data_IF_494209147303
#
_entry.id   IF_494209147303
#
_cell.length_a   1.000
_cell.length_b   1.000
_cell.length_c   1.000
_cell.angle_alpha   90.00
_cell.angle_beta   90.00
_cell.angle_gamma   90.00
#
_symmetry.space_group_name_H-M   'P 1'
#
loop_
_entity.id
_entity.type
_entity.pdbx_description
1 polymer ?
#
# COMPACT_ATOMS: atom_id res chain seq x y z
N UNK A 1 21.72 1.55 -6.68
CA UNK A 1 20.60 1.32 -5.74
C UNK A 1 21.70 0.93 -4.35
N UNK A 2 21.75 1.85 -3.35
CA UNK A 2 22.34 1.38 -2.17
C UNK A 2 21.46 0.95 -1.45
N UNK A 3 22.22 -0.78 -1.15
CA UNK A 3 21.51 -1.48 -0.06
C UNK A 3 22.59 -0.71 1.15
N UNK A 4 21.03 -0.70 2.63
CA UNK A 4 21.65 -0.05 3.50
C UNK A 4 21.19 -0.55 4.75
N UNK A 5 21.36 -0.66 5.64
CA UNK A 5 20.97 -1.52 6.91
C UNK A 5 19.94 -0.10 7.61
N UNK A 6 18.53 -0.43 7.87
CA UNK A 6 17.87 -0.11 8.61
C UNK A 6 17.10 -0.59 9.51
N UNK A 7 16.73 -0.03 10.63
CA UNK A 7 15.92 -1.32 11.62
C UNK A 7 16.28 -2.33 11.81
N UNK A 8 18.00 -2.76 11.78
CA UNK A 8 18.40 -3.78 11.65
C UNK A 8 17.92 -4.27 10.27
N UNK A 9 17.46 -4.73 9.24
CA UNK A 9 17.31 -5.25 7.96
C UNK A 9 18.21 -4.28 6.83
N UNK A 10 18.53 -4.90 6.13
CA UNK A 10 19.44 -4.54 4.69
C UNK A 10 18.20 -3.77 3.88
N UNK A 11 17.80 -3.29 3.55
CA UNK A 11 16.79 -2.42 2.65
C UNK A 11 17.25 -1.77 1.61
N UNK A 12 16.71 -2.32 -0.04
CA UNK A 12 17.14 -1.54 -1.39
C UNK A 12 15.98 -0.33 -1.07
N UNK A 13 16.85 0.56 -1.58
CA UNK A 13 15.77 1.93 -1.74
C UNK A 13 16.16 2.71 -3.18
N UNK A 14 15.29 3.25 -3.59
CA UNK A 14 15.80 4.43 -4.77
C UNK A 14 15.16 5.69 -4.43
N UNK A 15 15.98 6.56 -4.80
CA UNK A 15 15.91 7.68 -4.97
C UNK A 15 15.49 8.33 -6.10
N UNK A 16 14.41 9.23 -6.21
CA UNK A 16 13.65 9.49 -7.60
C UNK A 16 13.62 11.17 -7.25
N UNK A 17 13.95 11.48 -8.79
CA UNK A 17 13.57 13.08 -8.44
C UNK A 17 14.35 14.26 -7.97
N UNK A 18 14.11 15.58 -8.26
CA UNK A 18 15.18 16.32 -7.82
C UNK A 18 14.65 17.16 -7.27
N UNK A 19 13.44 17.52 -6.84
CA UNK A 19 12.39 18.73 -6.18
C UNK A 19 12.87 18.90 -4.83
N UNK A 20 13.01 20.35 -4.13
CA UNK A 20 12.67 20.55 -2.83
C UNK A 20 12.07 19.51 -1.38
N UNK A 21 10.42 19.34 -2.01
CA UNK A 21 10.12 18.46 -1.37
C UNK A 21 10.18 17.27 -1.03
N UNK A 22 10.28 16.68 -0.20
CA UNK A 22 10.14 15.13 0.20
C UNK A 22 8.60 14.27 0.17
N UNK A 23 9.02 13.43 -0.60
CA UNK A 23 8.14 12.19 -0.43
C UNK A 23 8.56 10.72 -0.43
N UNK A 24 8.06 10.01 0.41
CA UNK A 24 8.41 8.76 1.08
C UNK A 24 6.91 7.68 0.35
N UNK A 25 7.07 6.86 -0.74
CA UNK A 25 6.45 6.03 -1.70
C UNK A 25 6.62 4.52 -1.28
N UNK A 26 5.31 3.99 -0.69
CA UNK A 26 5.25 2.88 -0.04
C UNK A 26 4.47 1.94 -1.27
N UNK A 27 4.95 0.84 -1.73
CA UNK A 27 4.58 -0.31 -2.61
C UNK A 27 3.42 -1.23 -2.01
N UNK A 28 2.69 -1.73 -2.55
CA UNK A 28 1.99 -2.99 -2.83
C UNK A 28 2.50 -4.45 -2.50
N UNK A 29 1.77 -5.14 -1.89
CA UNK A 29 2.41 -6.36 -1.84
C UNK A 29 2.91 -6.90 -3.27
N UNK A 30 3.72 -7.59 -3.03
CA UNK A 30 4.29 -8.65 -4.04
C UNK A 30 5.07 -7.67 -5.13
N UNK A 31 5.02 -6.56 -5.26
CA UNK A 31 5.83 -5.39 -5.69
C UNK A 31 6.93 -5.36 -5.16
N UNK A 32 7.60 -4.16 -6.32
CA UNK A 32 9.15 -3.35 -5.57
C UNK A 32 8.96 -2.24 -5.36
N UNK A 33 10.13 -1.12 -5.14
CA UNK A 33 10.23 0.41 -5.58
C UNK A 33 9.99 0.53 -7.04
N UNK A 34 10.21 -0.01 -8.04
CA UNK A 34 10.52 0.19 -9.49
C UNK A 34 8.75 0.36 -10.15
N UNK A 35 7.98 -0.27 -8.82
CA UNK A 35 6.40 -0.05 -9.22
C UNK A 35 5.65 1.63 -9.58
N UNK A 36 6.88 2.47 -8.83
CA UNK A 36 6.55 3.60 -8.43
C UNK A 36 7.51 4.46 -9.62
N UNK A 37 8.32 3.71 -10.39
CA UNK A 37 8.72 4.46 -11.50
C UNK A 37 7.88 5.22 -12.96
N UNK A 38 7.05 4.43 -13.21
CA UNK A 38 5.68 5.77 -13.92
C UNK A 38 5.10 6.58 -13.19
N UNK A 39 4.65 6.31 -12.15
CA UNK A 39 4.32 8.04 -11.36
C UNK A 39 5.14 9.13 -10.75
N UNK A 40 6.95 8.85 -10.44
CA UNK A 40 7.98 9.20 -10.11
C UNK A 40 7.87 10.43 -11.12
N UNK A 41 7.92 9.70 -12.34
CA UNK A 41 8.39 10.72 -13.50
C UNK A 41 7.07 11.86 -13.91
N UNK A 42 6.48 11.68 -13.34
CA UNK A 42 4.94 12.86 -13.23
C UNK A 42 6.08 13.91 -12.56
N UNK A 43 6.32 13.44 -11.11
CA UNK A 43 6.87 14.81 -10.14
C UNK A 43 8.69 14.52 -9.96
N UNK A 44 9.27 14.18 -11.14
CA UNK A 44 10.32 14.25 -11.50
C UNK A 44 11.46 15.35 -10.56
N UNK A 45 10.68 16.57 -11.37
CA UNK A 45 11.42 18.15 -11.17
C UNK A 45 10.81 18.61 -9.86
N UNK A 46 9.59 18.55 -9.21
CA UNK A 46 8.22 18.71 -7.74
C UNK A 46 9.48 18.38 -6.64
N UNK A 47 9.40 16.68 -6.93
CA UNK A 47 9.47 16.00 -5.14
C UNK A 47 11.04 15.67 -5.54
N UNK A 48 11.31 15.83 -3.97
CA UNK A 48 12.76 14.39 -4.32
C UNK A 48 12.17 13.27 -3.42
N UNK A 49 11.85 11.67 -3.45
CA UNK A 49 11.20 10.85 -4.09
C UNK A 49 11.79 9.97 -3.50
N UNK A 50 12.14 9.07 -2.31
CA UNK A 50 12.23 7.86 -1.93
C UNK A 50 11.14 6.67 -1.58
N UNK A 51 11.50 5.53 -2.28
CA UNK A 51 11.05 4.36 -2.52
C UNK A 51 11.94 3.10 -2.11
N UNK A 52 11.37 2.54 -1.17
CA UNK A 52 12.24 1.50 -0.73
C UNK A 52 11.28 0.25 -1.15
N UNK A 53 11.86 -1.04 -0.95
CA UNK A 53 11.35 -2.16 -1.38
C UNK A 53 11.29 -3.21 0.61
N UNK A 54 9.66 -3.62 0.31
CA UNK A 54 10.07 -3.82 2.04
C UNK A 54 10.17 -4.96 2.00
N UNK A 55 10.73 -5.67 3.49
CA UNK A 55 10.61 -6.82 3.89
C UNK A 55 10.77 -7.99 2.85
N UNK A 56 11.29 -8.80 2.17
CA UNK A 56 10.76 -10.15 1.79
C UNK A 56 10.67 -9.55 0.32
N UNK A 57 10.82 -8.41 0.04
CA UNK A 57 10.42 -7.88 -1.57
C UNK A 57 11.72 -7.52 -2.13
N UNK A 58 11.52 -6.86 -3.66
CA UNK A 58 12.60 -6.95 -4.38
C UNK A 58 14.03 -6.93 -3.70
N UNK A 59 15.17 -6.12 -3.72
CA UNK A 59 16.21 -6.41 -3.33
C UNK A 59 16.54 -6.44 -1.82
N UNK A 60 15.39 -5.98 -1.03
CA UNK A 60 15.91 -6.05 0.43
C UNK A 60 16.05 -7.83 1.32
N UNK A 61 16.20 -7.60 2.31
CA UNK A 61 16.26 -8.67 3.11
C UNK A 61 14.87 -9.14 3.94
N UNK A 62 15.10 -10.58 3.27
CA UNK A 62 14.15 -11.82 2.99
C UNK A 62 13.12 -10.73 4.49
N UNK A 63 12.03 -11.29 4.99
CA UNK A 63 11.58 -11.59 6.07
C UNK A 63 11.73 -12.75 7.14
N UNK A 64 12.10 -12.42 8.42
CA UNK A 64 12.51 -13.43 8.97
C UNK A 64 11.38 -14.31 10.09
N UNK A 65 10.13 -13.91 9.88
CA UNK A 65 8.70 -13.82 10.51
C UNK A 65 9.05 -13.82 12.31
N UNK A 66 10.08 -13.01 12.72
CA UNK A 66 10.01 -12.38 14.35
C UNK A 66 9.61 -11.50 15.14
N UNK A 67 8.84 -10.53 13.97
CA UNK A 67 8.00 -9.28 14.75
C UNK A 67 6.63 -9.27 13.67
N UNK A 68 5.96 -7.94 14.09
CA UNK A 68 5.08 -7.56 13.46
C UNK A 68 5.76 -7.34 12.02
N UNK A 69 4.92 -7.14 10.94
CA UNK A 69 5.14 -7.29 9.68
C UNK A 69 4.94 -5.73 9.25
N UNK A 70 3.85 -4.95 9.57
CA UNK A 70 3.63 -3.71 9.55
C UNK A 70 4.23 -2.71 10.38
N UNK A 71 4.67 -3.35 11.76
CA UNK A 71 5.41 -2.35 12.50
C UNK A 71 6.24 -2.14 11.83
N UNK A 72 7.10 -3.34 11.52
CA UNK A 72 8.44 -3.53 11.01
C UNK A 72 8.43 -2.15 10.06
N UNK A 73 7.60 -2.54 8.65
CA UNK A 73 7.61 -1.46 7.66
C UNK A 73 7.43 -0.46 8.20
N UNK A 74 6.84 0.02 9.45
CA UNK A 74 6.98 1.28 9.85
C UNK A 74 8.16 1.78 10.77
N UNK A 75 8.68 0.87 10.94
CA UNK A 75 10.10 0.99 11.64
C UNK A 75 11.09 1.80 10.49
N UNK A 76 11.15 0.96 9.40
CA UNK A 76 12.04 0.92 8.15
C UNK A 76 11.45 2.75 7.54
N UNK A 77 9.80 2.81 7.48
CA UNK A 77 9.39 3.67 7.15
C UNK A 77 10.26 4.93 7.86
N UNK A 78 9.90 5.11 9.16
CA UNK A 78 10.92 6.33 10.30
C UNK A 78 11.92 6.75 9.67
N UNK A 79 13.00 5.79 9.40
CA UNK A 79 14.63 6.17 9.50
C UNK A 79 14.11 6.85 7.91
N UNK A 80 13.58 7.06 7.11
CA UNK A 80 13.52 8.19 5.80
C UNK A 80 12.95 9.38 6.10
N UNK A 81 12.08 9.37 7.51
CA UNK A 81 11.63 10.68 7.93
C UNK A 81 12.53 11.25 8.66
N UNK A 82 13.31 12.40 7.87
CA UNK A 82 14.08 13.55 8.99
C UNK A 82 13.77 15.01 8.81
N UNK A 83 12.90 14.98 7.93
CA UNK A 83 11.65 16.58 7.82
C UNK A 83 10.58 15.95 7.70
N UNK A 84 9.00 17.61 7.58
CA UNK A 84 8.11 17.00 7.54
C UNK A 84 8.07 16.89 5.62
N UNK A 85 7.47 15.57 5.30
CA UNK A 85 7.39 14.52 3.97
C UNK A 85 5.97 14.71 2.93
N UNK A 86 5.72 14.51 1.76
CA UNK A 86 4.68 13.86 1.82
C UNK A 86 4.49 12.44 1.72
N UNK A 87 3.62 11.39 2.15
CA UNK A 87 3.42 9.95 1.84
C UNK A 87 2.22 9.79 0.50
N UNK A 88 2.75 9.15 -0.01
CA UNK A 88 2.35 8.22 -1.07
C UNK A 88 2.17 6.21 -0.79
N UNK A 89 1.03 5.88 -0.62
CA UNK A 89 1.15 4.73 -0.17
C UNK A 89 0.22 3.65 -1.25
N UNK A 90 0.45 2.62 -1.80
CA UNK A 90 -0.21 1.49 -2.44
C UNK A 90 -0.80 0.60 -2.00
N UNK A 91 -1.90 0.17 -1.60
CA UNK A 91 -2.35 -1.02 -1.54
C UNK A 91 -1.98 -1.23 -0.04
N UNK A 92 -1.43 -2.64 0.30
CA UNK A 92 -0.17 -2.67 2.34
C UNK A 92 0.09 -1.41 2.56
N UNK A 93 1.12 -0.78 1.41
CA UNK A 93 2.13 0.56 1.46
C UNK A 93 1.24 1.37 1.92
N UNK A 94 -0.28 1.65 1.45
CA UNK A 94 -1.03 2.86 1.93
C UNK A 94 -1.51 2.56 3.45
N UNK A 95 -1.76 0.96 3.86
CA UNK A 95 -2.16 0.73 5.55
C UNK A 95 -0.39 1.06 6.23
N UNK A 96 0.45 0.94 5.53
CA UNK A 96 1.75 1.44 6.31
C UNK A 96 1.95 3.05 6.04
N UNK A 97 1.48 4.14 5.18
CA UNK A 97 1.47 4.97 4.90
C UNK A 97 0.29 5.57 6.30
N UNK A 98 -0.63 5.08 6.62
CA UNK A 98 -1.39 5.02 7.52
C UNK A 98 -1.12 4.90 9.02
N UNK A 99 -0.13 3.85 9.27
CA UNK A 99 0.64 3.71 10.66
C UNK A 99 1.66 5.25 10.81
N UNK A 100 1.94 5.46 9.66
CA UNK A 100 3.22 6.48 9.93
C UNK A 100 2.55 7.70 9.90
N UNK A 101 1.32 8.24 9.55
CA UNK A 101 0.61 9.59 9.52
C UNK A 101 -0.14 9.39 10.92
N UNK A 102 -0.43 8.53 11.22
CA UNK A 102 -0.68 8.05 12.96
C UNK A 102 0.18 8.22 14.23
N UNK A 103 1.65 7.67 13.72
CA UNK A 103 2.15 8.00 14.60
C UNK A 103 3.33 8.98 14.39
N UNK A 104 3.23 9.65 13.66
CA UNK A 104 4.04 10.71 13.44
C UNK A 104 3.56 12.03 12.74
N UNK A 105 2.20 12.31 12.93
CA UNK A 105 1.77 13.50 12.66
C UNK A 105 2.18 14.57 12.06
N UNK A 106 3.15 15.21 13.11
CA UNK A 106 3.66 16.56 12.46
C UNK A 106 4.53 16.22 11.36
N UNK A 107 4.69 15.29 11.12
CA UNK A 107 5.79 15.32 9.80
C UNK A 107 5.50 14.53 8.37
N UNK A 108 3.84 15.02 8.51
CA UNK A 108 3.35 14.36 7.39
C UNK A 108 2.58 15.90 6.54
N UNK A 109 3.20 16.33 5.60
CA UNK A 109 2.63 17.39 4.99
C UNK A 109 1.11 16.57 4.40
N UNK A 110 1.15 15.75 3.71
CA UNK A 110 0.02 15.50 2.70
C UNK A 110 0.22 13.82 3.01
N UNK A 111 -1.17 13.19 2.41
CA UNK A 111 -1.58 11.79 2.72
C UNK A 111 -2.18 11.46 1.27
N UNK A 112 -1.34 10.45 0.51
CA UNK A 112 -2.41 9.80 -0.71
C UNK A 112 -2.23 8.55 -0.44
N UNK A 113 -3.38 7.82 -0.38
CA UNK A 113 -3.31 6.57 -0.12
C UNK A 113 -4.44 5.95 -1.77
N UNK A 114 -3.69 4.94 -2.53
CA UNK A 114 -4.06 4.33 -3.81
C UNK A 114 -4.72 2.84 -3.18
N UNK A 115 -5.74 3.13 -3.29
CA UNK A 115 -6.21 1.40 -3.01
C UNK A 115 -6.10 0.70 -1.72
N UNK A 116 -6.06 1.97 -0.85
CA UNK A 116 -6.03 0.97 0.67
C UNK A 116 -6.42 -0.12 0.68
N UNK A 117 -6.01 -1.50 1.14
CA UNK A 117 -6.55 -2.38 1.39
C UNK A 117 -6.43 -2.49 3.15
N UNK A 118 -6.83 -1.62 3.79
CA UNK A 118 -7.19 -1.52 5.31
C UNK A 118 -8.53 -2.17 5.39
N UNK A 119 -9.12 -3.27 5.26
CA UNK A 119 -10.55 -4.35 5.55
C UNK A 119 -11.00 -3.92 6.82
N UNK A 120 -10.42 -4.02 7.91
CA UNK A 120 -10.93 -3.81 8.81
C UNK A 120 -11.65 -2.06 9.25
N UNK A 121 -11.14 -1.33 8.00
CA UNK A 121 -12.14 -0.09 8.28
C UNK A 121 -13.65 -0.45 7.06
N UNK A 122 -14.08 -1.17 6.15
CA UNK A 122 -15.16 -1.37 5.84
C UNK A 122 -15.83 -2.55 6.41
N UNK A 123 -15.13 -3.80 7.10
CA UNK A 123 -16.02 -4.34 8.05
C UNK A 123 -16.33 -3.71 9.67
N UNK A 124 -15.94 -2.29 9.91
CA UNK A 124 -16.64 -1.67 11.12
C UNK A 124 -17.83 -1.19 10.73
N UNK A 125 -17.66 -0.78 9.28
CA UNK A 125 -19.06 0.16 9.38
C UNK A 125 -19.78 -0.20 8.19
N UNK A 126 -19.41 -1.43 7.40
CA UNK A 126 -20.58 -2.01 7.07
C UNK A 126 -20.40 -3.55 7.08
N UNK A 127 -20.65 -4.26 8.27
CA UNK A 127 -19.91 -5.16 8.78
C UNK A 127 -20.91 -6.67 7.86
N UNK A 128 -22.05 -6.11 6.88
CA UNK A 128 -22.21 -7.33 6.09
C UNK A 128 -21.71 -7.72 4.79
N UNK A 129 -20.88 -6.50 5.02
CA UNK A 129 -19.84 -6.93 3.45
C UNK A 129 -18.88 -8.18 4.23
N UNK A 130 -18.31 -8.25 5.65
CA UNK A 130 -17.30 -8.91 5.47
C UNK A 130 -17.25 -10.58 5.39
N UNK A 131 -18.61 -11.22 5.57
CA UNK A 131 -19.19 -12.48 5.37
C UNK A 131 -19.00 -12.75 3.56
N UNK A 132 -19.06 -11.68 2.75
CA UNK A 132 -19.06 -11.60 1.15
C UNK A 132 -17.76 -11.72 0.92
N UNK A 133 -17.05 -10.46 1.52
CA UNK A 133 -15.60 -10.78 1.34
C UNK A 133 -14.78 -11.96 1.49
N UNK A 134 -15.40 -12.43 2.34
CA UNK A 134 -14.36 -14.40 3.02
C UNK A 134 -14.68 -15.13 1.66
N UNK A 135 -16.23 -15.14 1.70
CA UNK A 135 -16.61 -15.86 0.74
C UNK A 135 -15.89 -15.60 -0.76
N UNK A 136 -15.48 -14.41 -1.27
CA UNK A 136 -14.95 -14.38 -2.39
C UNK A 136 -13.44 -14.72 -2.49
N UNK A 137 -13.08 -14.97 -1.31
CA UNK A 137 -11.74 -15.30 -0.68
C UNK A 137 -11.59 -16.77 -0.48
N UNK A 138 -12.42 -17.32 -0.33
CA UNK A 138 -12.02 -18.76 0.51
C UNK A 138 -11.68 -19.65 -0.49
N UNK A 139 -11.05 -20.02 -1.46
CA UNK A 139 -10.21 -20.30 -2.46
C UNK A 139 -9.10 -20.19 -2.26
N UNK A 140 -8.44 -18.93 -1.96
CA UNK A 140 -7.31 -17.93 -1.69
C UNK A 140 -6.87 -18.81 0.10
N UNK A 141 -7.71 -18.13 0.99
CA UNK A 141 -7.39 -18.74 2.16
C UNK A 141 -6.90 -20.06 2.45
N UNK A 142 -8.01 -20.88 1.76
CA UNK A 142 -7.94 -22.41 1.44
C UNK A 142 -6.68 -23.12 1.26
N UNK A 143 -6.00 -22.22 -0.10
CA UNK A 143 -4.49 -22.40 -0.64
C UNK A 143 -3.29 -22.11 0.14
N UNK A 144 -4.15 -21.02 1.02
CA UNK A 144 -2.72 -20.61 2.16
C UNK A 144 -2.79 -21.74 3.23
N UNK A 145 -3.83 -21.58 3.87
CA UNK A 145 -3.84 -23.15 5.04
C UNK A 145 -3.07 -24.43 4.24
N UNK A 146 -3.18 -24.60 3.16
CA UNK A 146 -2.67 -25.69 2.45
C UNK A 146 -1.18 -25.77 2.53
N UNK A 147 -0.36 -24.61 2.54
CA UNK A 147 0.29 -24.01 1.75
C UNK A 147 0.84 -24.38 0.37
N UNK A 148 -0.37 -24.41 -0.41
CA UNK A 148 -0.41 -24.47 -2.04
C UNK A 148 0.03 -23.15 -2.32
N UNK A 149 1.26 -22.62 -2.42
CA UNK A 149 1.47 -21.08 -2.59
C UNK A 149 1.84 -21.24 -4.31
N UNK A 150 1.84 -21.83 -4.77
CA UNK A 150 1.53 -21.79 -6.23
C UNK A 150 0.04 -21.04 -6.96
N UNK A 151 -1.08 -22.16 -6.40
CA UNK A 151 -2.28 -21.63 -6.05
C UNK A 151 -2.92 -20.48 -5.63
N UNK A 152 -2.66 -20.29 -4.50
CA UNK A 152 -2.59 -18.78 -3.34
C UNK A 152 -2.10 -17.59 -4.53
N UNK A 153 -1.12 -17.55 -5.16
CA UNK A 153 -0.31 -16.73 -6.13
C UNK A 153 -1.51 -16.48 -7.24
N UNK A 154 -1.92 -17.66 -7.75
CA UNK A 154 -2.72 -17.38 -8.71
C UNK A 154 -3.89 -16.86 -8.29
N UNK A 155 -4.82 -17.35 -7.29
CA UNK A 155 -6.01 -16.89 -6.67
C UNK A 155 -5.83 -15.41 -6.21
N UNK A 156 -4.54 -14.92 -5.93
CA UNK A 156 -4.42 -13.76 -5.45
C UNK A 156 -4.68 -12.50 -6.58
N UNK A 157 -3.39 -13.03 -7.91
CA UNK A 157 -3.03 -12.34 -9.11
C UNK A 157 -4.98 -11.91 -9.44
N UNK A 158 -5.29 -12.89 -9.54
CA UNK A 158 -7.14 -13.12 -10.12
C UNK A 158 -8.05 -12.09 -9.18
N UNK A 159 -7.57 -12.14 -8.37
CA UNK A 159 -8.39 -11.18 -7.06
C UNK A 159 -8.34 -9.76 -7.32
N UNK A 160 -6.74 -9.24 -7.50
CA UNK A 160 -5.83 -7.91 -6.89
C UNK A 160 -4.73 -7.46 -8.08
N UNK A 161 -4.94 -8.74 -8.60
CA UNK A 161 -3.59 -8.10 -9.82
C UNK A 161 -4.06 -7.14 -10.95
N UNK A 162 -3.29 -7.19 -12.17
CA UNK A 162 -3.72 -6.31 -13.20
C UNK A 162 -4.08 -7.08 -14.37
N UNK A 163 -5.29 -7.91 -14.32
CA UNK A 163 -5.86 -8.84 -15.00
C UNK A 163 -4.91 -9.76 -16.43
N UNK A 164 -3.59 -9.95 -15.94
CA UNK A 164 -2.98 -10.99 -16.26
C UNK A 164 -3.35 -11.91 -16.33
N UNK A 165 -3.48 -12.58 -17.42
CA UNK A 165 -3.87 -13.82 -17.73
C UNK A 165 -2.30 -14.98 -16.73
N UNK A 166 -3.01 -15.64 -15.94
CA UNK A 166 -1.93 -16.58 -14.86
C UNK A 166 -0.79 -17.69 -15.91
N UNK A 167 -1.44 -18.42 -16.70
CA UNK A 167 -0.87 -19.44 -18.03
C UNK A 167 0.01 -18.63 -18.93
N UNK A 168 -0.21 -16.77 -19.06
CA UNK A 168 0.73 -16.78 -20.03
C UNK A 168 1.52 -16.10 -19.47
N UNK A 169 2.11 -15.87 -17.88
CA UNK A 169 3.54 -15.73 -16.95
C UNK A 169 4.16 -17.09 -17.46
N UNK A 170 5.60 -16.36 -17.25
CA UNK A 170 6.67 -17.48 -17.34
C UNK A 170 6.80 -17.91 -15.82
N UNK A 171 7.48 -19.35 -16.39
CA UNK A 171 7.58 -19.92 -15.01
C UNK A 171 8.39 -19.30 -13.92
N UNK A 172 9.32 -18.68 -14.40
CA UNK A 172 10.28 -17.81 -13.33
C UNK A 172 9.36 -17.15 -12.77
N UNK A 173 8.33 -15.91 -13.45
CA UNK A 173 7.55 -15.01 -12.67
C UNK A 173 6.50 -15.84 -11.12
N UNK A 174 5.97 -16.95 -12.24
CA UNK A 174 5.00 -18.02 -11.07
C UNK A 174 5.62 -17.96 -9.64
N UNK A 175 7.26 -18.70 -10.20
CA UNK A 175 7.65 -19.17 -8.71
C UNK A 175 8.07 -17.94 -7.71
N UNK A 176 8.68 -16.54 -8.37
CA UNK A 176 8.86 -14.99 -7.74
C UNK A 176 7.57 -15.15 -6.96
N UNK A 177 6.01 -14.99 -7.37
CA UNK A 177 4.95 -14.42 -6.97
C UNK A 177 4.63 -15.80 -5.84
N UNK A 178 4.87 -17.37 -6.00
CA UNK A 178 4.71 -18.04 -5.51
C UNK A 178 5.94 -18.25 -3.92
N UNK A 179 6.67 -17.65 -3.94
CA UNK A 179 7.69 -17.61 -3.08
C UNK A 179 7.41 -16.25 -2.36
N UNK A 180 6.69 -15.41 -2.63
CA UNK A 180 6.21 -14.30 -1.82
C UNK A 180 5.13 -14.03 -1.46
N UNK A 181 4.04 -14.90 -1.87
CA UNK A 181 2.47 -14.93 -1.58
C UNK A 181 2.54 -15.27 -0.15
N UNK A 182 3.56 -15.99 0.76
CA UNK A 182 3.50 -15.79 2.27
C UNK A 182 3.19 -14.66 2.98
N UNK A 183 3.68 -13.61 2.51
CA UNK A 183 4.13 -12.62 2.89
C UNK A 183 2.28 -11.58 2.99
N UNK A 184 1.73 -12.28 1.89
CA UNK A 184 0.20 -11.71 1.88
C UNK A 184 -0.88 -12.20 3.40
N UNK A 185 0.00 -13.36 3.39
CA UNK A 185 -0.79 -13.73 4.72
C UNK A 185 0.04 -13.35 6.15
N UNK A 186 0.99 -13.07 6.16
CA UNK A 186 1.65 -12.05 7.44
C UNK A 186 1.15 -11.14 7.67
N UNK A 187 0.79 -10.10 6.81
CA UNK A 187 -0.03 -8.68 6.85
C UNK A 187 -1.63 -9.22 7.03
N UNK A 188 -2.22 -10.23 7.18
CA UNK A 188 -3.61 -10.22 7.83
C UNK A 188 -4.09 -9.40 8.42
N UNK A 189 -3.52 -9.78 10.05
CA UNK A 189 -3.50 -9.42 11.09
C UNK A 189 -4.03 -7.81 10.96
N UNK A 190 -3.43 -6.95 10.87
CA UNK A 190 -2.89 -5.37 10.37
C UNK A 190 -4.31 -5.37 9.50
N UNK A 191 -4.41 -5.68 8.57
CA UNK A 191 -5.52 -5.57 7.60
C UNK A 191 -6.83 -5.69 7.82
N UNK A 192 -6.94 -7.19 8.35
CA UNK A 192 -8.46 -7.45 8.71
C UNK A 192 -8.98 -6.98 10.56
N UNK A 193 -7.97 -6.53 10.94
CA UNK A 193 -8.57 -6.67 12.42
C UNK A 193 -8.07 -5.24 13.49
N UNK A 194 -7.13 -4.35 12.60
CA UNK A 194 -7.10 -3.14 13.39
C UNK A 194 -6.22 -2.89 14.43
N UNK A 195 -4.83 -3.92 14.60
CA UNK A 195 -4.47 -3.92 16.21
C UNK A 195 -3.69 -2.74 16.44
N UNK A 196 -4.33 -1.83 15.58
CA UNK A 196 -3.09 -0.45 16.13
C UNK A 196 -4.35 0.65 16.19
N UNK A 197 -5.75 0.57 16.78
CA UNK A 197 -6.52 1.40 16.89
C UNK A 197 -6.36 2.58 15.81
N UNK A 198 -6.20 2.33 14.36
CA UNK A 198 -6.34 3.38 13.35
C UNK A 198 -7.80 3.96 12.91
N UNK A 199 -9.05 3.02 13.36
CA UNK A 199 -10.43 2.93 13.45
C UNK A 199 -10.57 3.61 14.93
N UNK A 200 -10.21 4.09 15.74
CA UNK A 200 -10.63 4.66 16.82
C UNK A 200 -11.19 5.87 17.02
N UNK A 201 -12.24 6.57 17.04
CA UNK A 201 -11.86 8.37 17.56
C UNK A 201 -10.89 9.08 17.71
N UNK A 202 -10.43 9.82 16.72
CA UNK A 202 -9.44 11.02 16.28
C UNK A 202 -8.05 9.97 16.78
N UNK A 203 -8.34 8.14 15.82
CA UNK A 203 -6.53 8.27 15.55
C UNK A 203 -5.91 8.93 14.42
N UNK A 204 -6.83 10.16 13.97
CA UNK A 204 -6.23 11.18 12.97
C UNK A 204 -6.10 12.50 13.18
N UNK A 205 -6.51 12.76 14.31
CA UNK A 205 -7.22 14.41 14.52
C UNK A 205 -6.16 15.08 14.56
N UNK A 206 -4.77 14.62 14.84
CA UNK A 206 -3.47 15.17 14.78
C UNK A 206 -2.80 16.04 13.13
N UNK A 207 -3.31 15.07 12.40
CA UNK A 207 -2.78 15.39 10.88
C UNK A 207 -3.68 16.26 10.22
N UNK A 208 -2.79 17.43 10.44
CA UNK A 208 -3.28 18.94 9.90
C UNK A 208 -3.46 19.14 8.00
N UNK A 209 -2.23 17.90 7.42
CA UNK A 209 -1.85 17.89 6.32
C UNK A 209 -3.14 17.14 5.09
N UNK A 210 -3.26 17.85 4.12
CA UNK A 210 -4.26 16.81 3.13
C UNK A 210 -4.54 15.65 2.84
N UNK A 211 -5.33 15.20 2.83
CA UNK A 211 -5.20 13.84 2.30
C UNK A 211 -6.16 13.81 0.86
N UNK A 212 -5.70 12.86 -0.05
CA UNK A 212 -6.57 11.77 -0.92
C UNK A 212 -6.43 10.44 -1.19
N UNK A 213 -7.92 10.07 -0.67
CA UNK A 213 -7.99 8.56 -1.30
C UNK A 213 -8.50 8.17 -2.32
N UNK A 214 -7.74 7.42 -3.27
CA UNK A 214 -7.86 7.24 -4.53
C UNK A 214 -8.15 4.99 -4.95
N UNK A 215 -9.18 5.35 -5.86
CA UNK A 215 -9.34 4.21 -6.13
C UNK A 215 -10.11 4.09 -7.74
N UNK A 216 -10.01 2.53 -8.15
CA UNK A 216 -10.76 2.65 -9.06
C UNK A 216 -12.21 2.02 -9.30
N UNK A 217 -12.78 2.52 -10.67
CA UNK A 217 -14.52 1.38 -10.45
C UNK A 217 -14.45 -0.22 -10.83
N UNK A 218 -13.16 -0.54 -11.74
CA UNK A 218 -12.97 -1.67 -11.56
C UNK A 218 -12.11 -2.57 -10.55
N UNK A 219 -11.99 -2.18 -9.75
CA UNK A 219 -11.31 -2.45 -7.73
C UNK A 219 -12.07 -3.56 -7.95
N UNK A 220 -11.88 -4.15 -6.40
CA UNK A 220 -12.52 -5.23 -5.81
C UNK A 220 -13.85 -4.37 -5.28
N UNK A 221 -15.19 -5.24 -5.25
CA UNK A 221 -16.03 -4.40 -4.77
C UNK A 221 -15.96 -3.81 -3.39
N UNK A 222 -15.42 -4.04 -2.24
CA UNK A 222 -14.73 -3.74 -0.87
C UNK A 222 -13.83 -2.35 -1.47
N UNK A 223 -13.40 -1.67 -2.11
CA UNK A 223 -12.50 -0.81 -2.11
C UNK A 223 -13.73 0.39 -2.06
N UNK A 224 -14.37 0.96 -2.24
CA UNK A 224 -15.35 1.84 -2.35
C UNK A 224 -15.88 1.91 -0.93
N UNK A 225 -16.34 1.24 -0.02
CA UNK A 225 -16.46 1.29 1.49
C UNK A 225 -15.15 1.43 2.39
N UNK A 226 -13.90 0.98 1.66
CA UNK A 226 -12.99 1.08 2.52
C UNK A 226 -12.22 2.72 2.33
N UNK A 227 -12.69 2.72 1.09
CA UNK A 227 -12.07 4.31 0.74
C UNK A 227 -12.99 5.20 1.54
N UNK A 228 -14.63 4.84 1.96
CA UNK A 228 -15.51 5.71 2.42
C UNK A 228 -15.05 5.82 4.33
N UNK A 229 -14.84 4.65 4.35
CA UNK A 229 -15.06 4.65 6.25
C UNK A 229 -13.65 5.38 6.49
N UNK A 230 -13.00 5.12 5.55
CA UNK A 230 -11.49 6.10 5.75
C UNK A 230 -11.40 7.45 5.95
N UNK A 231 -11.91 8.06 4.96
CA UNK A 231 -12.52 9.20 4.60
C UNK A 231 -13.33 9.76 5.61
N UNK A 232 -13.98 9.22 6.34
CA UNK A 232 -14.63 9.62 7.29
C UNK A 232 -14.28 10.04 8.72
N UNK A 233 -12.84 9.44 8.83
CA UNK A 233 -11.64 9.01 9.82
C UNK A 233 -10.77 10.48 9.36
N UNK A 234 -10.35 10.21 8.24
CA UNK A 234 -9.04 11.51 8.10
C UNK A 234 -9.70 12.85 7.73
N UNK A 235 -8.93 13.53 8.64
CA UNK A 235 -9.41 14.92 8.30
C UNK A 235 -9.03 15.48 6.76
N UNK A 236 -9.44 16.12 6.45
CA UNK A 236 -8.91 17.40 4.94
C UNK A 236 -8.98 15.99 3.22
N UNK A 237 -9.53 15.16 3.87
CA UNK A 237 -9.45 13.77 2.66
C UNK A 237 -10.40 14.19 1.71
N UNK A 238 -10.04 13.93 0.28
CA UNK A 238 -10.65 14.41 -0.93
C UNK A 238 -10.56 12.86 -1.43
N UNK A 239 -12.03 12.06 -2.03
CA UNK A 239 -12.47 10.74 -2.39
C UNK A 239 -12.10 10.43 -3.69
N UNK A 240 -11.86 10.05 -4.44
CA UNK A 240 -11.62 10.36 -5.82
C UNK A 240 -11.77 8.80 -6.03
N UNK A 241 -12.67 8.31 -7.29
CA UNK A 241 -13.01 7.16 -8.09
C UNK A 241 -12.38 7.67 -9.23
N UNK A 242 -11.33 6.48 -9.77
CA UNK A 242 -10.90 6.85 -11.58
C UNK A 242 -11.74 5.30 -12.28
N UNK A 243 -12.31 5.84 -13.01
CA UNK A 243 -13.01 5.10 -14.27
C UNK A 243 -12.35 4.25 -15.46
N UNK A 244 -12.43 3.14 -15.34
CA UNK A 244 -11.88 2.00 -16.00
C UNK A 244 -10.44 1.32 -15.61
N UNK A 245 -10.28 2.24 -14.40
CA UNK A 245 -9.60 1.83 -13.49
C UNK A 245 -9.54 0.24 -12.44
N UNK A 246 -8.65 -0.75 -11.93
CA UNK A 246 -8.28 -1.57 -11.65
C UNK A 246 -7.18 -1.44 -10.08
N UNK A 247 -6.95 -2.48 -9.37
CA UNK A 247 -6.75 -2.25 -8.49
C UNK A 247 -4.86 -1.91 -8.39
N UNK A 248 -4.45 -1.82 -9.49
CA UNK A 248 -2.74 -1.16 -9.98
C UNK A 248 -2.92 0.74 -10.42
N UNK A 249 -3.56 0.80 -10.23
CA UNK A 249 -3.87 2.34 -10.32
C UNK A 249 -2.26 3.08 -10.58
N UNK A 250 -1.11 2.86 -10.09
CA UNK A 250 0.07 3.91 -10.21
C UNK A 250 0.81 3.45 -11.23
N UNK A 251 0.33 1.98 -11.78
CA UNK A 251 1.16 1.55 -13.17
C UNK A 251 0.34 1.36 -13.80
N UNK A 252 -1.19 1.35 -14.19
CA UNK A 252 -2.02 1.16 -15.38
C UNK A 252 -2.37 3.14 -15.56
N UNK A 253 -2.40 4.00 -14.68
CA UNK A 253 -2.85 5.29 -14.74
C UNK A 253 -2.21 6.38 -13.91
N UNK A 254 -0.68 6.22 -13.99
CA UNK A 254 0.12 7.11 -13.25
C UNK A 254 -0.39 8.48 -13.53
N UNK A 255 -0.87 8.79 -14.54
CA UNK A 255 -0.77 10.48 -14.86
C UNK A 255 -1.90 10.83 -14.09
N UNK A 256 -2.93 10.06 -14.20
CA UNK A 256 -4.35 10.59 -13.42
C UNK A 256 -3.82 10.27 -11.69
N UNK A 257 -2.99 9.45 -11.56
CA UNK A 257 -2.95 9.63 -9.98
C UNK A 257 -2.63 10.54 -10.01
N UNK A 258 -1.10 11.14 -10.56
CA UNK A 258 -0.18 12.18 -10.15
C UNK A 258 -1.03 13.70 -10.13
N UNK A 259 -1.90 13.65 -11.23
CA UNK A 259 -2.66 14.80 -10.74
C UNK A 259 -3.34 15.08 -9.69
N UNK A 260 -3.78 14.25 -9.07
CA UNK A 260 -4.90 14.23 -8.08
C UNK A 260 -3.78 14.41 -6.87
N UNK A 261 -2.91 13.24 -6.97
CA UNK A 261 -1.39 13.45 -5.89
C UNK A 261 -0.98 15.28 -5.81
N UNK A 262 -0.93 15.82 -6.49
CA UNK A 262 -0.63 17.16 -6.76
C UNK A 262 -1.30 18.25 -6.18
N UNK A 263 -2.99 17.99 -6.52
CA UNK A 263 -3.95 18.83 -5.66
C UNK A 263 -3.88 18.69 -4.07
N UNK A 264 -2.93 17.47 -4.22
CA UNK A 264 -3.09 17.03 -2.10
C UNK A 264 -1.75 17.62 -1.77
N UNK A 265 -0.53 18.10 -2.49
CA UNK A 265 0.36 18.44 -2.27
C UNK A 265 0.59 20.39 -2.53
N UNK A 266 -0.20 20.70 -3.41
CA UNK A 266 0.13 22.26 -3.50
C UNK A 266 -0.74 23.08 -2.46
N UNK A 267 -1.76 22.71 -1.59
CA UNK A 267 -2.01 23.06 -0.78
C UNK A 267 -1.44 22.97 0.77
#
# INVERSE_FOLDING_TARGET
MPIERRAGLKINSLTLGKGDDQALLLHCSLANSRAWLPLADEFKDMLSMVAFDLPGHGMSQDWDYTSDYQDRCLDISSTFINKPIHLVGHSFGATVALRVAQRFPDFVKSISLIEPVFFAAAFSDYGELEARFMLDHADYFIAGEDKNWRLAAELFLKLWGNNEDWNLLSESKKRQFAQRIPLTFEISKAIYNDPHDMLKEHAFSSLTGKASIIYGDRSHFIMPYISKALSARIPNTELKCIQNAGHMLPITHPKICAQIINKTIEH
#
